data_IF_562834147976
#
_entry.id   IF_562834147976
#
_cell.length_a   1.000
_cell.length_b   1.000
_cell.length_c   1.000
_cell.angle_alpha   90.00
_cell.angle_beta   90.00
_cell.angle_gamma   90.00
#
_symmetry.space_group_name_H-M   'P 1'
#
loop_
_entity.id
_entity.type
_entity.pdbx_description
1 polymer ?
#
# COMPACT_ATOMS: atom_id res chain seq x y z
N UNK A 1 6.41 18.45 -20.59
CA UNK A 1 6.20 16.95 -20.38
C UNK A 1 6.74 16.43 -18.66
N UNK A 2 5.94 16.41 -17.65
CA UNK A 2 6.13 16.04 -16.10
C UNK A 2 4.67 15.34 -15.98
N UNK A 3 5.27 13.99 -16.12
CA UNK A 3 4.22 13.03 -15.49
C UNK A 3 3.85 12.72 -14.23
N UNK A 4 2.52 13.44 -13.92
CA UNK A 4 1.89 13.48 -12.65
C UNK A 4 3.07 12.28 -11.75
N UNK A 5 3.87 12.79 -10.98
CA UNK A 5 4.88 11.81 -9.73
C UNK A 5 3.80 11.20 -9.60
N UNK A 6 3.97 9.91 -9.16
CA UNK A 6 2.92 9.04 -8.75
C UNK A 6 2.84 9.31 -7.54
N UNK A 7 1.65 9.61 -6.83
CA UNK A 7 1.75 9.85 -5.51
C UNK A 7 2.14 9.02 -4.42
N UNK A 8 3.10 9.26 -3.60
CA UNK A 8 3.46 8.43 -2.62
C UNK A 8 2.66 7.26 -2.00
N UNK A 9 3.22 6.38 -2.37
CA UNK A 9 1.92 5.50 -2.08
C UNK A 9 2.22 4.95 -0.65
N UNK A 10 1.43 5.03 0.08
CA UNK A 10 0.96 5.08 1.34
C UNK A 10 1.15 3.39 2.34
N UNK A 11 1.99 2.93 3.21
CA UNK A 11 2.13 2.18 3.57
C UNK A 11 1.16 0.56 3.37
N UNK A 12 -0.36 1.42 3.73
CA UNK A 12 -1.38 0.78 3.24
C UNK A 12 -1.92 0.51 2.04
N UNK A 13 -1.29 1.35 1.43
CA UNK A 13 -1.66 0.69 -0.48
C UNK A 13 -0.23 0.13 -1.02
N UNK A 14 0.79 0.17 -0.45
CA UNK A 14 1.26 -1.16 -0.44
C UNK A 14 1.35 -2.45 -0.10
N UNK A 15 0.75 -2.79 1.22
CA UNK A 15 -0.10 -3.48 1.55
C UNK A 15 -0.96 -4.31 1.00
N UNK A 16 -1.77 -3.05 0.65
CA UNK A 16 -3.17 -3.45 -0.11
C UNK A 16 -2.57 -3.58 -1.52
N UNK A 17 -1.86 -3.43 -2.73
CA UNK A 17 -1.54 -3.61 -3.94
C UNK A 17 -0.67 -5.32 -3.61
N UNK A 18 0.24 -5.47 -2.99
CA UNK A 18 0.52 -7.09 -2.29
C UNK A 18 -0.42 -7.81 -1.83
N UNK A 19 -1.12 -7.90 -1.28
CA UNK A 19 -1.99 -8.22 -1.06
C UNK A 19 -3.25 -8.30 -1.74
N UNK A 20 -3.50 -7.33 -2.35
CA UNK A 20 -4.48 -7.83 -3.91
C UNK A 20 -3.75 -8.48 -4.94
N UNK A 21 -2.60 -8.94 -5.12
CA UNK A 21 -2.23 -9.39 -6.05
C UNK A 21 -1.89 -11.01 -5.24
N UNK A 22 -1.30 -11.04 -4.58
CA UNK A 22 -1.87 -12.28 -4.02
C UNK A 22 -2.97 -13.50 -3.75
N UNK A 23 -3.85 -12.39 -3.06
CA UNK A 23 -5.40 -12.39 -3.43
C UNK A 23 -6.04 -12.78 -4.75
N UNK A 24 -5.37 -12.32 -5.88
CA UNK A 24 -5.42 -12.59 -7.10
C UNK A 24 -5.28 -13.53 -7.86
N UNK A 25 -4.08 -14.19 -7.43
CA UNK A 25 -3.24 -15.25 -7.38
C UNK A 25 -4.20 -16.60 -6.99
N UNK A 26 -4.12 -16.38 -5.45
CA UNK A 26 -5.20 -17.45 -5.06
C UNK A 26 -6.86 -17.61 -5.35
N UNK A 27 -7.56 -16.44 -5.75
CA UNK A 27 -8.61 -16.30 -5.99
C UNK A 27 -8.68 -15.60 -7.28
N UNK A 28 -8.80 -15.54 -8.64
CA UNK A 28 -9.10 -14.64 -9.73
C UNK A 28 -10.32 -14.64 -9.76
N UNK A 29 -11.02 -13.26 -9.13
CA UNK A 29 -12.49 -12.69 -8.92
C UNK A 29 -12.82 -12.13 -7.79
N UNK A 30 -12.00 -12.32 -6.97
CA UNK A 30 -13.01 -11.19 -5.73
C UNK A 30 -12.57 -9.69 -6.12
N UNK A 31 -13.83 -9.18 -5.56
CA UNK A 31 -13.93 -7.55 -5.79
C UNK A 31 -12.97 -6.80 -5.06
N UNK A 32 -12.51 -6.26 -5.92
CA UNK A 32 -11.61 -4.84 -4.65
C UNK A 32 -12.00 -4.38 -3.67
N UNK A 33 -13.41 -3.75 -3.73
CA UNK A 33 -13.97 -3.53 -2.62
C UNK A 33 -13.91 -4.65 -0.90
N UNK A 34 -14.54 -5.84 -1.38
CA UNK A 34 -14.16 -6.75 -0.39
C UNK A 34 -12.61 -6.75 0.00
N UNK A 35 -11.77 -7.55 -0.69
CA UNK A 35 -10.68 -7.40 -0.66
C UNK A 35 -9.84 -5.92 -0.50
N UNK A 36 -10.10 -4.96 0.10
CA UNK A 36 -9.84 -3.84 0.57
C UNK A 36 -10.34 -3.35 1.84
N UNK A 37 -12.07 -4.09 2.03
CA UNK A 37 -12.34 -4.15 3.22
C UNK A 37 -11.28 -4.81 4.54
N UNK A 38 -10.80 -6.17 3.74
CA UNK A 38 -10.28 -7.21 4.33
C UNK A 38 -8.97 -6.77 5.03
N UNK A 39 -8.61 -6.08 3.83
CA UNK A 39 -6.82 -5.87 4.28
C UNK A 39 -7.10 -4.60 5.05
N UNK A 40 -8.08 -3.85 5.31
CA UNK A 40 -8.01 -2.57 5.94
C UNK A 40 -7.97 -3.36 7.75
N UNK A 41 -9.13 -4.11 7.79
CA UNK A 41 -9.14 -4.85 9.10
C UNK A 41 -7.65 -5.62 9.45
N UNK A 42 -7.38 -6.32 8.53
CA UNK A 42 -6.01 -6.96 8.55
C UNK A 42 -5.00 -6.09 8.66
N UNK A 43 -4.89 -4.92 8.26
CA UNK A 43 -3.81 -3.78 8.57
C UNK A 43 -4.25 -3.23 10.01
N UNK A 44 -5.65 -3.12 10.57
CA UNK A 44 -5.69 -3.26 11.74
C UNK A 44 -5.44 -3.61 13.05
N UNK A 45 -5.50 -5.29 12.43
CA UNK A 45 -4.90 -6.31 13.34
C UNK A 45 -3.56 -6.47 13.07
N UNK A 46 -3.09 -6.44 12.48
CA UNK A 46 -1.31 -6.59 12.24
C UNK A 46 -0.76 -5.58 13.32
N UNK A 47 0.23 -6.38 14.03
CA UNK A 47 1.61 -5.64 14.70
C UNK A 47 1.96 -4.80 14.07
N UNK A 48 2.62 -3.84 15.37
CA UNK A 48 3.30 -2.44 14.66
C UNK A 48 4.18 -2.68 14.57
N UNK A 49 4.99 -3.85 14.86
CA UNK A 49 6.10 -4.08 13.98
C UNK A 49 5.99 -4.13 12.60
N UNK A 50 4.88 -5.40 11.89
CA UNK A 50 4.53 -5.50 10.45
C UNK A 50 4.23 -4.38 9.77
N UNK A 51 3.45 -3.39 10.72
CA UNK A 51 3.10 -2.34 9.88
C UNK A 51 4.38 -0.65 9.79
N UNK A 52 5.33 -1.00 10.86
CA UNK A 52 6.02 -0.07 10.76
C UNK A 52 7.25 0.01 10.01
N UNK A 53 7.45 -1.85 9.55
CA UNK A 53 7.81 -1.75 7.74
C UNK A 53 7.39 -1.24 6.82
N UNK A 54 6.40 -1.61 6.68
CA UNK A 54 5.65 -0.64 5.44
C UNK A 54 5.32 0.96 6.01
N UNK A 55 5.26 1.23 6.81
CA UNK A 55 5.31 2.38 7.15
C UNK A 55 6.80 3.58 7.10
N UNK A 56 7.73 2.67 7.19
CA UNK A 56 9.31 2.95 7.38
C UNK A 56 9.29 3.39 5.30
N UNK A 57 8.80 1.99 4.74
CA UNK A 57 9.00 2.20 2.84
C UNK A 57 8.01 3.56 2.21
N UNK A 58 7.18 3.69 3.04
CA UNK A 58 5.93 4.16 2.59
C UNK A 58 6.97 5.83 3.48
N UNK A 59 7.37 6.38 4.36
CA UNK A 59 7.76 7.09 4.82
C UNK A 59 9.32 7.95 3.72
N UNK A 60 10.30 6.32 3.26
CA UNK A 60 11.27 7.22 2.94
C UNK A 60 10.81 7.23 1.06
N UNK A 61 9.54 6.62 0.61
CA UNK A 61 9.04 7.28 -0.71
C UNK A 61 8.30 8.23 -0.74
N UNK A 62 7.70 8.41 0.04
CA UNK A 62 6.84 10.14 0.77
C UNK A 62 8.27 11.42 0.59
N UNK A 63 9.27 10.82 1.14
CA UNK A 63 10.54 12.00 1.58
C UNK A 63 11.16 12.21 0.12
N UNK A 64 11.26 10.62 -0.31
CA UNK A 64 11.59 11.17 -2.08
C UNK A 64 10.50 11.97 -3.13
N UNK A 65 9.61 11.79 -2.62
CA UNK A 65 8.15 12.39 -3.27
C UNK A 65 8.19 14.04 -3.24
N UNK A 66 8.26 14.36 -1.88
CA UNK A 66 8.38 15.78 -1.07
C UNK A 66 9.85 16.50 -1.82
N UNK A 67 10.99 15.53 -1.98
CA UNK A 67 12.64 15.99 -2.57
C UNK A 67 11.93 16.56 -3.96
N UNK A 68 11.11 15.59 -4.90
CA UNK A 68 11.37 16.07 -6.51
C UNK A 68 10.37 16.38 -7.01
N UNK A 69 8.95 17.00 -5.72
CA UNK A 69 7.97 17.89 -5.67
C UNK A 69 8.47 18.92 -5.65
N UNK A 70 9.69 19.42 -5.11
CA UNK A 70 9.73 20.81 -4.98
C UNK A 70 10.83 20.96 -6.32
#
# INVERSE_FOLDING_TARGET
PRAPLKKAVSAFLHFCSEQREAVKAEKPGMNVGEVTKMLSEKWRALDDAGKQKYVDIAAADKARYEREKK
#
